data_IF_596604124713
#
_entry.id   IF_596604124713
#
_cell.length_a   1.000
_cell.length_b   1.000
_cell.length_c   1.000
_cell.angle_alpha   90.00
_cell.angle_beta   90.00
_cell.angle_gamma   90.00
#
_symmetry.space_group_name_H-M   'P 1'
#
loop_
_entity.id
_entity.type
_entity.pdbx_description
1 polymer ?
#
# COMPACT_ATOMS: atom_id res chain seq x y z
N UNK A 1 -29.15 -3.71 -47.24
CA UNK A 1 -28.11 -3.46 -46.32
C UNK A 1 -27.41 -4.62 -46.00
N UNK A 2 -26.25 -4.82 -46.45
CA UNK A 2 -25.58 -5.69 -46.35
C UNK A 2 -24.69 -6.24 -45.01
N UNK A 3 -24.97 -6.21 -43.80
CA UNK A 3 -24.13 -7.44 -43.09
C UNK A 3 -23.30 -6.18 -42.06
N UNK A 4 -23.66 -5.41 -41.20
CA UNK A 4 -22.67 -4.66 -40.29
C UNK A 4 -21.95 -6.14 -39.77
N UNK A 5 -20.75 -6.21 -39.73
CA UNK A 5 -20.36 -7.37 -38.32
C UNK A 5 -19.78 -6.25 -37.57
N UNK A 6 -20.24 -6.22 -36.25
CA UNK A 6 -19.98 -5.35 -35.23
C UNK A 6 -18.40 -6.29 -34.87
N UNK A 7 -17.35 -5.71 -34.84
CA UNK A 7 -15.89 -5.79 -34.37
C UNK A 7 -16.02 -5.89 -33.03
N UNK A 8 -15.66 -7.15 -32.21
CA UNK A 8 -15.64 -6.83 -30.45
C UNK A 8 -14.70 -5.72 -30.32
N UNK A 9 -14.59 -4.27 -29.70
CA UNK A 9 -13.68 -3.53 -29.13
C UNK A 9 -12.68 -4.21 -28.86
N UNK A 10 -11.85 -3.99 -29.17
CA UNK A 10 -10.61 -4.99 -28.60
C UNK A 10 -10.71 -4.16 -27.00
N UNK A 11 -10.31 -4.88 -26.12
CA UNK A 11 -10.48 -4.86 -24.70
C UNK A 11 -8.82 -4.28 -24.09
N UNK A 12 -8.63 -3.03 -24.71
CA UNK A 12 -7.95 -2.36 -23.97
C UNK A 12 -8.31 -1.86 -22.76
N UNK A 13 -6.82 -1.81 -22.02
CA UNK A 13 -7.62 -1.62 -20.62
C UNK A 13 -7.89 0.11 -20.54
N UNK A 14 -8.93 0.29 -19.73
CA UNK A 14 -9.71 1.42 -20.04
C UNK A 14 -8.84 2.42 -18.73
N UNK A 15 -8.77 3.40 -19.04
CA UNK A 15 -7.95 4.79 -17.31
C UNK A 15 -8.71 4.76 -16.11
N UNK A 16 -10.19 4.25 -16.19
CA UNK A 16 -10.97 3.69 -15.19
C UNK A 16 -10.71 2.41 -14.19
N UNK A 17 -10.08 1.51 -15.18
CA UNK A 17 -9.83 -0.11 -14.62
C UNK A 17 -8.75 0.11 -13.90
N UNK A 18 -7.80 1.54 -14.09
CA UNK A 18 -6.22 1.60 -13.28
C UNK A 18 -6.70 1.67 -11.69
N UNK A 19 -5.52 1.10 -10.90
CA UNK A 19 -5.84 1.20 -9.79
C UNK A 19 -5.58 2.70 -9.08
N UNK A 20 -5.98 3.70 -8.83
CA UNK A 20 -5.88 5.10 -8.31
C UNK A 20 -5.42 4.90 -7.07
N UNK A 21 -5.03 6.00 -6.56
CA UNK A 21 -4.07 6.27 -5.32
C UNK A 21 -5.21 6.43 -4.22
N UNK A 22 -6.44 6.42 -4.16
CA UNK A 22 -7.24 6.22 -3.28
C UNK A 22 -7.62 4.81 -3.47
N UNK A 23 -7.83 3.97 -4.64
CA UNK A 23 -8.20 2.81 -4.84
C UNK A 23 -7.06 1.94 -3.89
N UNK A 24 -5.84 2.50 -3.73
CA UNK A 24 -4.30 1.64 -2.85
C UNK A 24 -4.92 1.84 -1.53
N UNK A 25 -5.14 3.47 -1.28
CA UNK A 25 -5.02 3.57 0.04
C UNK A 25 -6.09 2.72 0.61
N UNK A 26 -7.10 2.24 0.16
CA UNK A 26 -8.38 1.90 0.59
C UNK A 26 -7.77 0.32 0.41
N UNK A 27 -6.92 -0.18 0.00
CA UNK A 27 -6.30 -1.92 -0.50
C UNK A 27 -5.76 -2.21 0.45
N UNK A 28 -4.31 -0.84 0.93
CA UNK A 28 -3.65 -0.93 1.95
C UNK A 28 -4.72 -1.04 3.99
N UNK A 29 -5.21 -0.27 3.85
CA UNK A 29 -5.83 -0.39 5.11
C UNK A 29 -7.31 -1.83 4.77
N UNK A 30 -7.38 -2.34 4.16
CA UNK A 30 -7.65 -3.33 4.67
C UNK A 30 -7.07 -4.97 4.72
N UNK A 31 -5.47 -4.20 4.64
CA UNK A 31 -4.51 -5.46 5.25
C UNK A 31 -4.23 -5.49 6.70
N UNK A 32 -5.73 -5.77 7.23
CA UNK A 32 -5.68 -6.25 8.87
C UNK A 32 -4.46 -6.98 9.13
N UNK A 33 -3.56 -6.49 10.10
CA UNK A 33 -2.70 -7.42 10.44
C UNK A 33 -1.54 -8.08 10.13
N UNK A 34 -1.80 -7.80 8.94
CA UNK A 34 -0.70 -8.46 8.37
C UNK A 34 0.26 -7.67 7.44
N UNK A 35 1.50 -7.40 7.85
CA UNK A 35 2.61 -6.04 7.68
C UNK A 35 3.39 -6.66 6.30
N UNK A 36 3.25 -8.02 6.06
CA UNK A 36 3.85 -8.53 4.64
C UNK A 36 3.14 -8.15 3.57
N UNK A 37 1.83 -8.53 3.56
CA UNK A 37 0.83 -8.17 2.92
C UNK A 37 0.52 -6.43 2.55
N UNK A 38 0.42 -6.18 3.48
CA UNK A 38 0.93 -4.46 2.85
C UNK A 38 2.10 -3.52 2.45
N UNK A 39 2.79 -4.49 2.70
CA UNK A 39 4.31 -3.89 2.23
C UNK A 39 4.42 -4.55 1.03
N UNK A 40 3.75 -6.29 0.83
CA UNK A 40 3.67 -6.31 -0.87
C UNK A 40 2.79 -5.44 -1.75
N UNK A 41 1.65 -5.14 -1.43
CA UNK A 41 0.97 -4.34 -2.03
C UNK A 41 1.58 -3.13 -2.32
N UNK A 42 1.83 -2.14 -1.63
CA UNK A 42 2.24 -0.97 -1.91
C UNK A 42 3.48 -0.66 -2.40
N UNK A 43 4.26 -1.53 -2.37
CA UNK A 43 6.30 -2.48 -3.06
C UNK A 43 5.52 -1.99 -4.37
N UNK A 44 4.26 -3.61 -4.46
CA UNK A 44 4.25 -4.17 -6.20
C UNK A 44 3.17 -2.93 -7.46
N UNK A 45 2.59 -1.54 -6.38
CA UNK A 45 2.21 -0.85 -7.28
C UNK A 45 3.47 0.44 -7.61
N UNK A 46 4.16 0.62 -6.21
CA UNK A 46 4.89 1.76 -6.31
C UNK A 46 6.39 1.32 -7.66
N UNK A 47 6.77 0.01 -7.12
CA UNK A 47 7.63 -0.50 -8.50
C UNK A 47 7.44 -0.98 -10.43
N UNK A 48 5.64 -1.23 -10.15
CA UNK A 48 5.40 -1.47 -11.44
C UNK A 48 5.76 -2.70 -11.94
N UNK A 49 6.49 -3.39 -11.22
CA UNK A 49 7.22 -4.88 -11.52
C UNK A 49 6.18 -6.19 -12.22
N UNK A 50 6.92 -6.61 -13.23
CA UNK A 50 5.95 -8.07 -13.41
C UNK A 50 5.94 -9.08 -12.37
N UNK A 51 4.17 -9.71 -11.69
CA UNK A 51 4.20 -10.64 -10.76
C UNK A 51 5.35 -11.47 -10.48
N UNK A 52 6.09 -12.10 -11.26
CA UNK A 52 7.48 -12.98 -11.51
C UNK A 52 8.51 -12.21 -10.50
N UNK A 53 8.67 -10.99 -11.09
CA UNK A 53 9.91 -10.07 -10.91
C UNK A 53 9.69 -9.48 -9.03
N UNK A 54 8.69 -9.38 -8.66
CA UNK A 54 8.26 -8.93 -7.25
C UNK A 54 8.37 -9.90 -6.05
N UNK A 55 7.69 -11.41 -7.07
CA UNK A 55 7.58 -12.65 -5.96
C UNK A 55 9.18 -13.44 -5.60
N UNK A 56 9.73 -12.99 -6.31
CA UNK A 56 11.36 -13.78 -6.53
C UNK A 56 12.60 -12.99 -6.27
N UNK A 57 12.40 -12.07 -5.40
CA UNK A 57 12.77 -10.80 -4.21
C UNK A 57 13.07 -11.64 -3.03
N UNK A 58 14.43 -11.27 -2.73
CA UNK A 58 15.39 -11.99 -1.48
C UNK A 58 15.98 -10.81 -0.74
N UNK A 59 15.99 -11.12 0.60
CA UNK A 59 16.02 -10.30 1.38
C UNK A 59 17.44 -8.95 0.86
N UNK A 60 18.54 -9.49 0.14
CA UNK A 60 19.36 -8.85 -0.10
C UNK A 60 19.11 -8.17 -1.04
N UNK A 61 18.19 -8.24 -2.15
CA UNK A 61 17.75 -7.75 -3.17
C UNK A 61 17.64 -6.45 -2.86
N UNK A 62 16.83 -5.92 -1.41
CA UNK A 62 16.82 -4.80 -0.79
C UNK A 62 17.78 -3.60 0.07
N UNK A 63 17.84 -2.49 -0.67
CA UNK A 63 18.98 -1.62 -0.20
C UNK A 63 18.04 -0.36 0.14
N UNK A 64 18.70 0.34 1.39
CA UNK A 64 17.71 1.52 1.82
C UNK A 64 19.03 2.42 1.72
N UNK A 65 18.43 3.43 1.69
CA UNK A 65 19.75 4.54 1.34
C UNK A 65 19.00 5.88 1.35
N UNK A 66 19.41 7.45 1.72
CA UNK A 66 18.93 8.59 1.96
C UNK A 66 17.80 8.96 1.63
N UNK A 67 17.41 8.44 0.90
CA UNK A 67 16.20 9.05 -0.56
C UNK A 67 15.38 8.11 -0.52
N UNK A 68 15.50 6.82 0.33
CA UNK A 68 14.05 5.36 0.31
C UNK A 68 15.20 4.61 0.19
N UNK A 69 14.84 3.29 -0.68
CA UNK A 69 15.06 2.51 -1.31
C UNK A 69 15.04 1.98 -2.34
N UNK A 70 16.06 0.70 -2.73
CA UNK A 70 15.83 0.06 -3.84
C UNK A 70 15.50 -1.61 -3.52
N UNK A 71 14.76 -2.00 -4.71
CA UNK A 71 14.81 -3.32 -4.77
C UNK A 71 15.48 -3.62 -6.47
N UNK A 72 16.19 -4.78 -6.34
CA UNK A 72 16.98 -4.82 -7.42
C UNK A 72 16.53 -6.47 -7.73
N UNK A 73 15.21 -5.74 -9.18
CA UNK A 73 14.58 -7.06 -9.72
C UNK A 73 15.47 -7.57 -10.56
N UNK A 74 15.22 -9.00 -11.05
CA UNK A 74 15.85 -9.61 -12.31
C UNK A 74 14.65 -10.55 -13.17
N UNK A 75 14.70 -10.05 -14.07
CA UNK A 75 13.58 -10.09 -15.18
C UNK A 75 13.83 -10.21 -16.40
N UNK A 76 13.10 -11.10 -17.59
CA UNK A 76 13.27 -11.25 -19.34
C UNK A 76 13.71 -10.54 -19.73
N UNK A 77 13.96 -8.93 -19.23
CA UNK A 77 14.76 -8.07 -20.30
C UNK A 77 16.23 -7.55 -19.32
N UNK A 78 16.87 -8.53 -17.93
CA UNK A 78 17.96 -8.18 -17.37
C UNK A 78 17.55 -7.88 -15.99
N UNK A 79 18.20 -7.59 -15.12
CA UNK A 79 18.10 -7.06 -13.67
C UNK A 79 18.27 -5.61 -14.15
N UNK A 80 17.53 -4.95 -12.63
CA UNK A 80 17.50 -3.70 -12.77
C UNK A 80 17.31 -3.05 -11.18
N UNK A 81 17.86 -1.89 -10.80
CA UNK A 81 17.50 -1.15 -9.92
C UNK A 81 15.95 -0.95 -9.79
N UNK A 82 14.94 -0.48 -9.01
CA UNK A 82 14.19 0.63 -8.82
C UNK A 82 13.53 1.01 -7.98
N UNK A 83 13.69 2.21 -7.50
CA UNK A 83 13.96 3.49 -6.76
C UNK A 83 12.42 3.17 -6.05
N UNK A 84 12.45 2.89 -4.69
CA UNK A 84 11.09 3.21 -3.77
C UNK A 84 11.49 4.32 -3.00
N UNK A 85 10.38 5.19 -2.48
CA UNK A 85 10.12 6.09 -1.78
C UNK A 85 8.92 6.17 -0.72
N UNK A 86 8.11 5.37 -1.36
CA UNK A 86 6.50 5.64 -0.49
C UNK A 86 5.98 4.60 -0.20
N UNK A 87 6.50 3.63 -0.47
CA UNK A 87 6.25 2.09 -0.02
C UNK A 87 7.21 1.75 0.98
N UNK A 88 8.48 2.67 1.10
CA UNK A 88 9.70 2.49 2.42
C UNK A 88 9.17 2.20 3.76
N UNK A 89 8.23 2.99 4.37
CA UNK A 89 7.61 2.95 5.52
C UNK A 89 6.98 1.39 6.03
N UNK A 90 6.63 0.92 4.92
CA UNK A 90 5.81 -0.53 4.77
C UNK A 90 7.01 -1.54 4.37
N UNK A 91 7.47 -1.27 3.88
CA UNK A 91 8.51 -2.47 3.73
C UNK A 91 9.63 -2.54 4.64
N UNK A 92 10.05 -1.56 5.04
CA UNK A 92 10.95 -1.22 6.49
C UNK A 92 10.55 -2.02 7.53
N UNK A 93 9.39 -1.58 8.04
CA UNK A 93 8.37 -2.23 8.51
C UNK A 93 8.06 -4.23 9.08
N UNK A 94 7.92 -4.41 7.77
CA UNK A 94 7.61 -5.86 7.07
C UNK A 94 9.05 -6.46 7.09
N UNK A 95 10.01 -5.69 6.99
CA UNK A 95 11.70 -6.70 7.12
C UNK A 95 11.99 -6.65 8.71
N UNK A 96 11.55 -5.55 9.41
CA UNK A 96 11.51 -5.46 11.15
C UNK A 96 11.18 -6.80 11.66
N UNK A 97 10.45 -7.17 11.22
CA UNK A 97 9.49 -7.97 11.47
C UNK A 97 9.53 -9.07 10.92
N UNK A 98 10.00 -9.65 9.98
CA UNK A 98 10.53 -10.88 9.18
C UNK A 98 11.08 -11.57 10.04
N UNK A 99 10.62 -13.22 9.59
CA UNK A 99 10.91 -14.15 10.64
C UNK A 99 12.19 -14.74 10.33
N UNK A 100 13.06 -14.39 9.15
CA UNK A 100 14.18 -14.71 8.92
C UNK A 100 14.99 -13.44 8.29
N UNK A 101 14.40 -12.23 9.04
CA UNK A 101 15.33 -11.16 8.55
C UNK A 101 17.22 -11.19 8.65
N UNK A 102 17.24 -11.89 9.34
CA UNK A 102 18.65 -12.04 9.21
C UNK A 102 19.74 -12.89 8.19
N UNK A 103 18.63 -13.77 7.40
CA UNK A 103 18.90 -14.64 6.31
C UNK A 103 18.42 -13.84 5.20
N UNK A 104 19.98 -13.54 4.61
CA UNK A 104 19.90 -12.12 3.18
C UNK A 104 19.12 -13.28 1.82
N UNK A 105 19.59 -14.66 1.63
CA UNK A 105 19.12 -15.27 0.86
C UNK A 105 17.42 -15.93 0.99
N UNK A 106 16.70 -15.65 1.93
CA UNK A 106 15.82 -15.50 2.17
C UNK A 106 14.71 -14.97 1.44
N UNK A 107 13.13 -15.54 0.47
CA UNK A 107 12.42 -14.66 -0.28
C UNK A 107 12.34 -13.60 0.65
N UNK A 108 11.48 -12.86 0.61
CA UNK A 108 11.23 -11.29 0.87
C UNK A 108 9.42 -11.53 1.09
N UNK A 109 8.89 -12.41 0.74
CA UNK A 109 7.80 -12.39 0.47
C UNK A 109 7.31 -13.71 0.85
N UNK A 110 6.91 -14.45 1.60
CA UNK A 110 6.82 -15.93 2.58
C UNK A 110 5.52 -15.98 2.84
N UNK A 111 5.10 -17.79 2.79
CA UNK A 111 3.95 -17.81 3.81
C UNK A 111 4.42 -17.92 5.53
N UNK A 112 3.19 -17.29 5.73
CA UNK A 112 3.35 -16.76 7.59
C UNK A 112 2.43 -18.34 8.07
N UNK A 113 1.99 -19.23 7.58
CA UNK A 113 0.95 -20.36 7.64
C UNK A 113 2.24 -21.38 8.30
N UNK A 114 1.89 -21.82 9.85
CA UNK A 114 3.01 -22.70 10.80
C UNK A 114 3.44 -23.53 9.85
N UNK A 115 2.75 -24.34 9.22
CA UNK A 115 3.18 -25.79 8.35
C UNK A 115 4.14 -25.29 7.12
N UNK A 116 3.74 -24.34 6.51
CA UNK A 116 4.62 -23.73 5.41
C UNK A 116 5.70 -22.16 5.74
N UNK A 117 6.06 -22.25 7.37
CA UNK A 117 6.80 -20.91 7.38
C UNK A 117 8.15 -20.84 6.48
N UNK A 118 7.99 -19.61 5.96
CA UNK A 118 9.52 -19.25 4.98
C UNK A 118 9.64 -19.18 3.19
N UNK A 119 8.55 -20.60 3.53
CA UNK A 119 8.26 -20.96 1.64
C UNK A 119 7.61 -19.67 1.36
N UNK A 120 8.74 -19.94 -0.04
CA UNK A 120 8.07 -18.18 -0.87
C UNK A 120 6.59 -18.46 -1.51
N UNK A 121 6.24 -17.09 -1.99
CA UNK A 121 4.73 -16.92 -2.05
C UNK A 121 4.59 -17.12 -3.40
N UNK A 122 3.65 -18.13 -3.78
CA UNK A 122 3.38 -18.39 -5.48
C UNK A 122 2.47 -17.66 -6.11
N UNK A 123 2.41 -17.43 -7.18
CA UNK A 123 1.42 -16.03 -8.19
C UNK A 123 0.28 -16.42 -7.40
N UNK A 124 -0.41 -17.56 -7.89
CA UNK A 124 -1.42 -18.18 -6.96
C UNK A 124 -1.81 -17.43 -5.43
N UNK A 125 -1.24 -18.05 -4.77
CA UNK A 125 -1.06 -17.28 -3.17
C UNK A 125 -1.31 -15.88 -3.75
N UNK A 126 -0.53 -15.05 -4.18
CA UNK A 126 -0.36 -13.59 -4.23
C UNK A 126 -2.07 -13.22 -4.82
N UNK A 127 -2.73 -14.06 -5.91
CA UNK A 127 -3.54 -13.47 -5.85
C UNK A 127 -4.41 -13.79 -5.41
N UNK A 128 -4.72 -14.98 -4.53
CA UNK A 128 -5.53 -15.09 -2.99
C UNK A 128 -5.49 -14.46 -2.05
N UNK A 129 -4.24 -13.98 -1.41
CA UNK A 129 -3.98 -12.75 -1.07
C UNK A 129 -4.69 -11.33 -1.34
N UNK A 130 -4.67 -10.77 -2.74
CA UNK A 130 -5.23 -9.92 -3.08
C UNK A 130 -6.81 -10.05 -3.17
N UNK A 131 -7.12 -11.08 -3.80
CA UNK A 131 -8.35 -11.38 -3.50
C UNK A 131 -9.51 -11.43 -2.53
N UNK A 132 -8.84 -11.67 -1.10
CA UNK A 132 -9.51 -11.42 -0.03
C UNK A 132 -9.10 -10.27 0.09
N UNK A 133 -8.02 -9.42 0.24
CA UNK A 133 -8.01 -8.25 0.65
C UNK A 133 -9.25 -7.20 -0.23
N UNK A 134 -9.69 -7.87 -1.68
CA UNK A 134 -10.66 -6.88 -2.58
C UNK A 134 -11.77 -7.17 -1.99
N UNK A 135 -12.10 -8.44 -1.59
CA UNK A 135 -13.27 -8.77 -1.15
C UNK A 135 -13.68 -8.12 0.74
N UNK A 136 -12.51 -7.69 1.39
CA UNK A 136 -12.53 -7.33 2.46
C UNK A 136 -12.74 -5.17 2.32
N UNK A 137 -12.08 -4.84 1.59
CA UNK A 137 -12.00 -3.47 1.12
C UNK A 137 -13.61 -3.47 0.15
N UNK A 138 -14.36 -3.93 -0.25
CA UNK A 138 -15.80 -3.82 -0.74
C UNK A 138 -15.38 -3.14 -2.62
N UNK A 139 -14.34 -2.68 -2.56
CA UNK A 139 -14.03 -2.40 -3.90
C UNK A 139 -14.48 -3.03 -5.24
N UNK A 140 -15.28 -2.15 -6.31
CA UNK A 140 -16.17 -3.12 -7.45
C UNK A 140 -15.25 -3.23 -8.49
N UNK A 141 -13.79 -2.61 -8.84
CA UNK A 141 -13.28 -2.94 -9.55
C UNK A 141 -12.15 -4.05 -9.75
N UNK A 142 -12.43 -5.02 -10.67
CA UNK A 142 -11.47 -5.99 -11.04
C UNK A 142 -10.11 -5.83 -10.64
N UNK A 143 -9.41 -6.02 -9.86
CA UNK A 143 -8.18 -5.59 -9.38
C UNK A 143 -6.95 -6.87 -9.37
N UNK A 144 -6.23 -6.84 -10.55
CA UNK A 144 -5.23 -8.30 -10.88
C UNK A 144 -3.91 -7.65 -10.39
N UNK A 145 -2.87 -8.73 -10.34
CA UNK A 145 -1.78 -8.33 -9.52
C UNK A 145 -0.55 -7.59 -11.32
N UNK A 146 -1.15 -8.03 -12.21
CA UNK A 146 -0.68 -7.01 -13.38
C UNK A 146 -1.02 -5.91 -13.55
N UNK A 147 -2.42 -5.21 -12.91
CA UNK A 147 -2.87 -4.09 -13.24
C UNK A 147 -2.08 -3.17 -12.17
N UNK A 148 -1.26 -3.47 -11.21
CA UNK A 148 -0.56 -2.48 -10.54
C UNK A 148 0.60 -2.27 -11.16
N UNK A 149 1.10 -2.98 -12.11
CA UNK A 149 2.12 -2.40 -13.51
C UNK A 149 1.84 -1.54 -14.20
N UNK A 150 0.30 -2.05 -15.17
CA UNK A 150 -0.26 -1.06 -16.01
C UNK A 150 -0.90 0.55 -15.00
N UNK A 151 -1.23 0.67 -13.98
CA UNK A 151 -1.26 1.75 -13.16
C UNK A 151 0.11 2.43 -12.82
N UNK A 152 1.12 2.02 -12.35
CA UNK A 152 2.57 2.32 -12.54
C UNK A 152 2.39 3.19 -14.15
N UNK A 153 2.68 2.59 -14.56
CA UNK A 153 3.40 2.75 -15.93
C UNK A 153 2.19 4.04 -16.70
N UNK A 154 0.99 3.87 -16.59
CA UNK A 154 0.60 5.03 -16.42
C UNK A 154 0.61 6.05 -16.08
N UNK A 155 1.42 6.08 -14.62
CA UNK A 155 1.16 7.43 -13.95
C UNK A 155 2.45 7.67 -14.24
N UNK A 156 3.41 6.90 -14.25
CA UNK A 156 4.85 7.37 -14.78
C UNK A 156 5.03 7.88 -16.41
N UNK A 157 3.94 7.87 -17.34
CA UNK A 157 4.03 8.56 -18.36
C UNK A 157 3.38 9.80 -18.52
N UNK A 158 3.05 10.49 -17.46
CA UNK A 158 2.81 11.88 -16.71
C UNK A 158 4.23 12.42 -16.91
N UNK A 159 5.58 12.16 -15.93
CA UNK A 159 6.90 12.88 -15.76
C UNK A 159 7.79 12.04 -16.51
N UNK A 160 7.37 11.40 -16.67
CA UNK A 160 8.77 9.78 -17.53
C UNK A 160 8.60 10.28 -18.97
N UNK A 161 10.05 10.30 -19.70
CA UNK A 161 10.10 9.83 -21.23
C UNK A 161 9.86 8.36 -21.63
N UNK A 162 9.87 8.51 -22.46
CA UNK A 162 9.64 6.76 -23.17
C UNK A 162 10.75 6.22 -23.12
N UNK A 163 11.83 6.88 -23.05
CA UNK A 163 13.17 6.44 -22.81
C UNK A 163 13.18 5.91 -21.40
N UNK A 164 13.19 7.08 -20.52
CA UNK A 164 13.05 6.10 -19.17
C UNK A 164 12.45 5.42 -18.63
N UNK A 165 10.92 5.80 -18.96
CA UNK A 165 10.09 4.21 -19.26
C UNK A 165 10.55 2.89 -19.60
N UNK A 166 11.60 2.95 -20.23
CA UNK A 166 11.53 1.73 -20.92
C UNK A 166 12.76 1.15 -19.32
N UNK A 167 14.03 1.72 -19.07
CA UNK A 167 14.34 1.74 -18.54
C UNK A 167 13.61 1.51 -17.02
N UNK A 168 13.10 2.12 -16.67
CA UNK A 168 12.06 1.81 -15.35
C UNK A 168 11.47 0.18 -15.03
N UNK A 169 10.81 0.02 -16.66
CA UNK A 169 10.03 -1.02 -15.93
C UNK A 169 10.86 -2.38 -17.03
N UNK A 170 11.63 -2.11 -17.29
CA UNK A 170 11.96 -3.41 -17.40
C UNK A 170 11.63 -3.64 -19.40
N UNK A 171 11.58 -2.83 -20.07
CA UNK A 171 11.43 -2.67 -21.25
C UNK A 171 12.82 -2.88 -22.54
N UNK A 172 12.84 -3.60 -23.32
CA UNK A 172 13.44 -3.58 -24.77
C UNK A 172 14.04 -2.00 -25.16
N UNK A 173 15.44 -1.78 -24.92
CA UNK A 173 15.30 0.13 -25.89
C UNK A 173 14.56 0.57 -26.87
N UNK A 174 14.34 -0.71 -27.84
CA UNK A 174 13.28 -0.69 -28.86
C UNK A 174 11.87 -0.59 -28.79
N UNK A 175 11.53 -1.11 -27.58
CA UNK A 175 10.09 -1.54 -27.45
C UNK A 175 8.91 -0.01 -27.52
N UNK A 176 8.01 -0.73 -28.28
CA UNK A 176 7.02 0.32 -28.47
C UNK A 176 5.51 -0.19 -27.25
N UNK A 177 6.20 -0.56 -26.13
CA UNK A 177 5.41 -0.58 -24.88
C UNK A 177 4.80 0.78 -24.05
N UNK A 178 5.82 1.54 -24.54
CA UNK A 178 5.49 3.11 -24.01
C UNK A 178 4.32 3.88 -24.17
N UNK A 179 4.46 3.66 -25.85
CA UNK A 179 3.19 3.79 -26.57
C UNK A 179 2.00 3.08 -26.25
N UNK A 180 1.76 2.50 -25.30
CA UNK A 180 0.24 2.62 -24.94
C UNK A 180 -0.32 3.38 -23.78
N UNK A 181 0.79 4.33 -22.95
CA UNK A 181 0.69 4.43 -21.85
C UNK A 181 0.78 6.56 -21.88
N UNK A 182 1.45 6.60 -22.84
CA UNK A 182 1.75 7.68 -23.52
C UNK A 182 0.63 8.53 -24.47
N UNK A 183 -0.11 9.40 -24.28
CA UNK A 183 -1.00 9.43 -24.91
C UNK A 183 -0.81 11.55 -24.83
N UNK A 184 -0.01 11.75 -25.61
CA UNK A 184 0.77 13.65 -25.74
C UNK A 184 -0.63 14.13 -26.47
N UNK A 185 -0.94 14.91 -26.29
CA UNK A 185 -1.94 16.02 -27.20
C UNK A 185 -0.37 17.49 -27.25
N UNK A 186 -0.56 18.17 -28.15
CA UNK A 186 0.02 19.04 -28.58
C UNK A 186 0.30 20.04 -27.53
N UNK A 187 -0.99 20.33 -26.67
CA UNK A 187 -1.36 21.32 -25.76
C UNK A 187 -0.68 20.60 -24.77
N UNK A 188 0.33 19.02 -24.47
CA UNK A 188 1.22 18.84 -23.66
C UNK A 188 2.29 19.38 -23.96
N UNK A 189 2.93 19.32 -25.17
CA UNK A 189 4.31 20.04 -25.62
C UNK A 189 4.56 21.16 -25.37
N UNK A 190 3.01 22.23 -25.45
CA UNK A 190 3.57 23.41 -25.33
C UNK A 190 3.63 23.76 -23.56
N UNK A 191 2.98 23.12 -22.73
CA UNK A 191 2.93 22.84 -21.52
C UNK A 191 4.20 22.64 -20.77
N UNK A 192 5.14 21.70 -21.60
CA UNK A 192 6.20 21.39 -21.03
C UNK A 192 6.97 22.13 -21.44
N UNK A 193 7.28 22.84 -22.65
CA UNK A 193 7.87 23.74 -23.29
C UNK A 193 7.97 25.03 -22.39
N UNK A 194 6.62 25.67 -22.02
CA UNK A 194 6.58 26.85 -20.94
C UNK A 194 6.91 26.54 -19.94
N UNK A 195 6.83 25.11 -19.07
CA UNK A 195 7.34 24.83 -17.98
C UNK A 195 9.05 24.90 -17.77
N UNK A 196 9.48 24.45 -18.90
CA UNK A 196 11.34 24.10 -19.25
C UNK A 196 11.46 25.76 -19.83
N UNK A 197 10.96 27.04 -20.01
CA UNK A 197 11.17 28.08 -20.20
C UNK A 197 10.65 28.71 -18.65
N UNK A 198 9.70 28.14 -18.01
CA UNK A 198 9.87 28.85 -16.21
C UNK A 198 8.67 29.38 -16.37
N UNK A 199 7.56 29.99 -17.33
CA UNK A 199 6.59 30.73 -17.69
C UNK A 199 5.09 30.13 -16.86
N UNK A 200 5.04 28.94 -16.61
CA UNK A 200 3.77 28.25 -16.39
C UNK A 200 4.63 27.57 -14.74
N UNK A 201 4.28 28.26 -13.82
CA UNK A 201 4.41 27.45 -12.72
C UNK A 201 2.71 26.46 -12.46
N UNK A 202 3.84 24.80 -11.78
CA UNK A 202 3.22 24.22 -11.75
C UNK A 202 2.06 24.20 -10.73
N UNK A 203 0.58 23.71 -10.48
CA UNK A 203 -0.35 23.23 -9.70
C UNK A 203 0.10 21.64 -9.92
N UNK A 204 0.86 20.66 -9.65
CA UNK A 204 1.15 19.28 -9.97
C UNK A 204 0.41 18.96 -9.04
N UNK A 205 -0.87 18.10 -8.94
CA UNK A 205 -1.01 17.15 -7.63
C UNK A 205 0.09 15.98 -7.30
N UNK A 206 0.95 16.44 -6.10
CA UNK A 206 1.76 15.88 -5.64
C UNK A 206 1.37 14.70 -4.97
N UNK A 207 2.29 13.24 -6.13
CA UNK A 207 1.55 12.13 -5.09
C UNK A 207 1.64 12.07 -3.56
N UNK A 208 1.29 11.19 -2.80
CA UNK A 208 1.39 11.29 -1.38
C UNK A 208 2.40 10.63 -1.02
N UNK A 209 3.47 11.34 -0.33
CA UNK A 209 5.13 11.14 0.48
C UNK A 209 4.43 10.28 1.83
N UNK A 210 5.23 9.37 2.37
CA UNK A 210 5.06 8.93 3.63
C UNK A 210 5.68 10.15 4.64
N UNK A 211 4.45 10.16 5.79
CA UNK A 211 4.07 11.13 6.82
C UNK A 211 5.18 11.12 7.97
N UNK A 212 6.06 11.88 8.05
CA UNK A 212 6.90 12.12 8.96
C UNK A 212 6.55 12.25 10.18
N UNK A 213 6.98 11.81 11.11
CA UNK A 213 6.76 12.11 12.84
C UNK A 213 6.79 13.24 13.13
N UNK A 214 6.41 14.70 13.49
CA UNK A 214 6.90 15.78 14.28
C UNK A 214 7.72 15.27 15.50
N UNK A 215 7.36 13.85 15.72
CA UNK A 215 8.02 14.25 17.67
C UNK A 215 9.10 12.99 17.33
N UNK A 216 8.92 12.22 16.59
CA UNK A 216 9.97 10.73 16.60
C UNK A 216 10.61 11.49 15.18
N UNK A 217 10.43 11.65 14.50
CA UNK A 217 11.08 11.58 13.03
C UNK A 217 10.68 10.73 12.27
N UNK A 218 10.20 9.11 12.82
CA UNK A 218 9.96 8.47 12.09
C UNK A 218 9.55 8.33 10.73
N UNK A 219 9.25 7.72 9.88
CA UNK A 219 8.70 7.85 8.67
C UNK A 219 7.27 6.66 8.43
N UNK A 220 6.23 6.85 8.43
CA UNK A 220 5.00 6.64 8.23
C UNK A 220 4.32 6.10 7.11
N UNK A 221 3.66 5.39 7.36
CA UNK A 221 2.69 4.84 5.57
C UNK A 221 1.93 6.17 5.47
N UNK A 222 1.37 6.24 4.09
CA UNK A 222 0.53 7.70 3.84
C UNK A 222 -0.50 7.45 4.45
N UNK A 223 -1.10 5.94 4.49
CA UNK A 223 -2.06 5.51 5.60
C UNK A 223 -2.48 5.79 6.73
N UNK A 224 -1.11 5.68 7.61
CA UNK A 224 -1.11 5.54 8.91
C UNK A 224 -1.60 7.28 9.76
N UNK A 225 -2.62 6.83 10.92
CA UNK A 225 -2.83 8.21 11.36
C UNK A 225 -2.20 8.26 12.91
N UNK A 226 -2.01 7.39 13.19
CA UNK A 226 -0.98 7.36 14.23
C UNK A 226 0.42 6.92 14.01
N UNK A 227 1.73 7.36 14.92
CA UNK A 227 2.78 6.76 14.51
C UNK A 227 3.44 5.64 15.02
N UNK A 228 3.80 4.72 13.94
CA UNK A 228 3.72 3.13 14.35
C UNK A 228 5.30 3.21 15.37
N UNK A 229 6.29 4.32 16.02
CA UNK A 229 7.36 4.06 16.27
C UNK A 229 7.02 4.50 18.01
N UNK A 230 6.41 5.54 18.39
CA UNK A 230 6.09 6.64 19.37
C UNK A 230 4.58 6.39 19.42
N UNK A 231 3.48 5.90 19.15
CA UNK A 231 2.30 5.73 19.41
C UNK A 231 1.51 7.43 19.17
N UNK A 232 2.20 8.11 19.03
CA UNK A 232 1.54 9.78 18.69
C UNK A 232 0.78 10.14 17.72
N UNK A 233 0.32 10.65 17.47
CA UNK A 233 -0.87 11.24 16.19
C UNK A 233 0.02 11.27 15.19
N UNK A 234 -0.44 11.81 13.91
CA UNK A 234 0.67 12.49 12.57
C UNK A 234 -0.42 13.71 12.04
N UNK A 235 -1.60 13.31 12.44
CA UNK A 235 -1.92 14.90 12.07
C UNK A 235 -3.39 15.66 13.09
N UNK A 236 -3.78 16.76 13.05
CA UNK A 236 -4.05 17.29 13.96
C UNK A 236 -5.73 17.05 13.97
N UNK A 237 -6.35 16.34 12.85
CA UNK A 237 -7.34 15.08 12.74
C UNK A 237 -7.26 14.35 13.12
N UNK A 238 -6.64 13.87 13.14
CA UNK A 238 -5.94 11.93 14.42
C UNK A 238 -5.81 12.75 15.73
N UNK A 239 -5.33 13.73 16.05
CA UNK A 239 -5.03 13.68 17.09
C UNK A 239 -6.67 13.84 18.25
N UNK A 240 -7.37 15.24 17.36
CA UNK A 240 -8.63 15.14 18.30
C UNK A 240 -9.47 13.89 18.06
N UNK A 241 -9.53 12.97 17.85
CA UNK A 241 -10.36 11.82 16.73
C UNK A 241 -9.91 10.68 18.18
N UNK A 242 -7.94 10.93 18.60
CA UNK A 242 -7.62 10.56 19.35
C UNK A 242 -7.80 10.87 21.12
N UNK A 243 -7.91 12.01 21.37
CA UNK A 243 -8.73 12.50 22.80
C UNK A 243 -10.19 12.41 22.47
N UNK A 244 -10.69 12.34 21.73
CA UNK A 244 -12.32 12.00 21.77
C UNK A 244 -12.67 10.63 22.11
N UNK A 245 -11.54 9.58 21.69
CA UNK A 245 -11.23 8.17 21.86
C UNK A 245 -11.37 7.94 23.49
N UNK A 246 -10.30 8.89 24.04
CA UNK A 246 -9.81 8.88 25.33
C UNK A 246 -10.95 8.91 26.17
N UNK A 247 -11.49 10.44 26.12
CA UNK A 247 -12.38 10.49 26.58
C UNK A 247 -13.93 10.02 26.79
N UNK A 248 -14.45 9.20 25.96
CA UNK A 248 -15.30 8.31 26.08
C UNK A 248 -14.98 6.86 26.40
N UNK A 249 -13.06 6.60 26.38
CA UNK A 249 -12.91 5.40 27.19
C UNK A 249 -12.83 6.04 28.60
N UNK A 250 -12.51 6.79 28.93
CA UNK A 250 -12.90 7.40 30.46
C UNK A 250 -14.25 7.26 31.02
N UNK A 251 -14.91 8.18 30.29
CA UNK A 251 -16.47 7.80 30.61
C UNK A 251 -16.73 6.73 30.56
N UNK A 252 -16.51 5.51 29.77
CA UNK A 252 -17.28 4.46 29.80
C UNK A 252 -16.25 3.61 31.48
N UNK A 253 -14.98 4.02 31.66
CA UNK A 253 -15.05 3.27 32.66
C UNK A 253 -15.53 3.91 33.90
N UNK A 254 -15.87 4.86 34.05
CA UNK A 254 -16.79 5.43 34.62
C UNK A 254 -18.20 4.98 35.39
N UNK A 255 -18.35 4.30 33.80
CA UNK A 255 -19.95 4.07 33.72
C UNK A 255 -20.04 2.65 34.44
N UNK A 256 -18.82 1.76 34.03
CA UNK A 256 -18.52 0.58 33.80
C UNK A 256 -17.98 0.25 35.79
N UNK A 257 -17.32 0.98 36.55
CA UNK A 257 -17.35 1.32 38.08
C UNK A 257 -18.60 1.54 38.85
N UNK A 258 -19.30 2.33 37.86
CA UNK A 258 -20.85 2.55 38.83
C UNK A 258 -21.65 0.99 38.69
N UNK A 259 -21.87 0.78 37.50
CA UNK A 259 -22.61 -0.93 37.05
C UNK A 259 -21.97 -2.07 38.10
N UNK A 260 -20.43 -2.14 38.56
CA UNK A 260 -19.97 -3.02 39.12
C UNK A 260 -19.85 -2.92 40.89
N UNK A 261 -20.17 -1.40 41.21
CA UNK A 261 -20.31 -0.88 42.56
C UNK A 261 -21.77 -1.36 42.67
N UNK A 262 -22.28 -1.36 41.73
CA UNK A 262 -24.15 -1.25 41.97
C UNK A 262 -24.56 -2.99 41.57
N UNK A 263 -24.00 -3.64 41.29
CA UNK A 263 -23.62 -5.45 41.62
C UNK A 263 -22.98 -5.67 43.13
N UNK A 264 -22.12 -4.92 43.56
CA UNK A 264 -21.48 -5.79 44.33
C UNK A 264 -22.58 -5.20 46.02
N UNK A 265 -23.04 -4.15 46.16
CA UNK A 265 -24.36 -3.50 46.83
C UNK A 265 -25.33 -4.64 46.62
N UNK A 266 -25.56 -4.77 45.31
CA UNK A 266 -26.91 -5.93 45.73
C UNK A 266 -26.25 -7.38 45.98
N UNK A 267 -25.40 -8.05 46.43
CA UNK A 267 -24.76 -8.93 46.23
C UNK A 267 -24.32 -8.97 48.11
N UNK A 268 -23.99 -7.99 48.22
CA UNK A 268 -24.24 -7.54 49.65
C UNK A 268 -25.85 -7.77 50.69
N UNK A 269 -26.74 -7.05 50.04
CA UNK A 269 -28.05 -6.99 50.49
C UNK A 269 -28.70 -8.48 50.43
N UNK A 270 -28.46 -8.93 49.43
CA UNK A 270 -28.74 -10.60 49.37
C UNK A 270 -27.88 -11.52 50.54
N UNK A 271 -26.59 -11.34 50.91
CA UNK A 271 -25.91 -12.14 51.98
C UNK A 271 -26.06 -11.57 53.47
N UNK A 272 -27.32 -10.28 53.64
CA UNK A 272 -27.24 -9.68 54.52
C UNK A 272 -29.17 -10.27 54.93
N UNK A 273 -29.75 -10.78 54.13
CA UNK A 273 -30.88 -11.34 53.91
C UNK A 273 -30.87 -12.67 54.54
N UNK A 274 -30.03 -13.42 53.66
CA UNK A 274 -29.58 -14.57 53.99
C UNK A 274 -29.23 -14.64 55.80
N UNK A 275 -28.71 -13.61 56.20
CA UNK A 275 -28.40 -13.97 57.80
C UNK A 275 -29.32 -13.73 58.88
N UNK A 276 -29.87 -12.57 58.24
CA UNK A 276 -31.26 -12.47 59.50
C UNK A 276 -32.16 -14.17 59.64
N UNK A 277 -32.29 -14.79 58.88
CA UNK A 277 -33.19 -15.78 58.65
C UNK A 277 -32.84 -17.24 59.49
N UNK A 278 -31.69 -17.33 59.91
CA UNK A 278 -31.52 -18.50 60.63
C UNK A 278 -31.27 -18.02 62.16
#
# INVERSE_FOLDING_TARGET
TKHIRLKPVKNKIVREQLITENDLDILLRACIGNQRDKAFLHVHFEAGTRPGEILSLKIKHVKFDQYGAFIHVDGKTGARPIRLVRSVPDLAQWMDVHPFKDNPESPLWIILEQKRLGEPITYWTAERILNRIIERSKINKKINLKLFRHSEATNSAKYLTESQMRIRHGWTPTSHMPANYVHLVNSDVDQAYLKHLGIVSITEETPPIPKICHFCKYANSTTSEICNSCGKPLDVKAAIESDIQEDEKEMLKKILAKVVCKQDISNDEMKFLTRQSL
#
